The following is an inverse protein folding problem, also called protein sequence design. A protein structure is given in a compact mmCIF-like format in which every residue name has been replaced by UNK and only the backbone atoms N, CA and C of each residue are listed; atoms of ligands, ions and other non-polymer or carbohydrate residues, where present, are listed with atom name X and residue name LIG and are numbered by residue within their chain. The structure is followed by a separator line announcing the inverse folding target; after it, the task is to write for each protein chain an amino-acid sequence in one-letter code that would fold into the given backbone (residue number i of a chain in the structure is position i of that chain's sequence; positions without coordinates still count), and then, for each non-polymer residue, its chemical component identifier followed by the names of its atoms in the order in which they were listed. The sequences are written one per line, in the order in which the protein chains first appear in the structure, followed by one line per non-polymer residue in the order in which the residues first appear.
data_IF_537750741188
#
_entry.id   IF_537750741188
#
_cell.length_a   1.000
_cell.length_b   1.000
_cell.length_c   1.000
_cell.angle_alpha   90.00
_cell.angle_beta   90.00
_cell.angle_gamma   90.00
#
_symmetry.space_group_name_H-M   'P 1'
#
loop_
_entity.id
_entity.type
_entity.pdbx_description
1 polymer ?
#
# COMPACT_ATOMS: atom_id res chain seq x y z
N UNK A 1 -15.83 14.09 3.18
CA UNK A 1 -15.03 15.54 2.89
C UNK A 1 -15.30 16.58 3.44
N UNK A 2 -16.49 16.89 3.40
CA UNK A 2 -17.04 18.19 3.33
C UNK A 2 -17.19 18.66 5.25
N UNK A 3 -17.19 17.92 5.91
CA UNK A 3 -16.59 17.63 7.49
C UNK A 3 -15.42 18.50 7.83
N UNK A 4 -14.41 18.45 7.30
CA UNK A 4 -12.94 18.83 7.73
C UNK A 4 -12.67 20.61 7.32
N UNK A 5 -13.51 21.02 6.31
CA UNK A 5 -14.06 22.28 5.95
C UNK A 5 -14.74 22.70 7.01
N UNK A 6 -15.49 22.23 7.77
CA UNK A 6 -16.25 22.97 8.25
C UNK A 6 -15.35 24.25 9.24
N UNK A 7 -16.14 25.26 9.56
CA UNK A 7 -15.18 26.35 10.77
C UNK A 7 -15.24 26.05 12.06
N UNK A 8 -15.62 25.16 12.20
CA UNK A 8 -15.23 24.24 13.99
C UNK A 8 -14.44 23.85 14.10
N UNK A 9 -13.61 23.01 12.89
CA UNK A 9 -12.33 22.22 12.95
C UNK A 9 -11.20 23.32 12.39
N UNK A 10 -11.16 24.69 12.22
CA UNK A 10 -10.34 25.81 11.68
C UNK A 10 -9.88 26.38 12.79
N UNK A 11 -8.88 26.76 12.78
CA UNK A 11 -7.47 27.73 13.72
C UNK A 11 -8.35 28.98 13.58
N UNK A 12 -9.17 29.64 14.86
CA UNK A 12 -9.46 30.86 14.58
C UNK A 12 -8.57 32.22 15.19
N UNK A 13 -7.54 31.74 15.96
CA UNK A 13 -6.73 32.45 16.86
C UNK A 13 -5.62 32.07 16.22
N UNK A 14 -4.66 33.29 16.35
CA UNK A 14 -3.30 32.98 16.46
C UNK A 14 -2.41 32.36 17.21
N UNK A 15 -2.87 31.92 18.10
CA UNK A 15 -2.32 31.29 19.18
C UNK A 15 -2.56 29.76 19.05
N UNK A 16 -3.64 29.65 18.48
CA UNK A 16 -4.40 27.80 17.83
C UNK A 16 -3.39 27.72 17.33
N UNK A 17 -3.23 28.58 15.89
CA UNK A 17 -2.21 28.52 14.60
C UNK A 17 -0.35 28.52 15.15
N UNK A 18 -0.27 28.65 16.40
CA UNK A 18 1.14 28.28 16.94
C UNK A 18 1.34 27.17 17.76
N UNK A 19 0.25 26.18 17.89
CA UNK A 19 -0.39 25.21 18.53
C UNK A 19 -0.37 23.86 17.21
N UNK A 20 -0.84 24.32 16.35
CA UNK A 20 -0.53 23.19 15.22
C UNK A 20 1.28 23.28 14.72
N UNK A 21 1.42 24.54 14.47
CA UNK A 21 3.12 24.27 13.70
C UNK A 21 3.85 23.47 14.08
N UNK A 22 4.15 23.63 15.29
CA UNK A 22 5.16 22.43 16.29
C UNK A 22 4.81 20.85 16.16
N UNK A 23 3.14 20.42 15.88
CA UNK A 23 2.97 19.07 15.88
C UNK A 23 2.79 18.97 14.16
N UNK A 24 2.82 19.88 13.47
CA UNK A 24 3.21 19.43 11.98
C UNK A 24 4.40 19.56 11.45
N UNK A 25 5.32 20.03 12.35
CA UNK A 25 6.84 19.99 12.09
C UNK A 25 7.27 18.62 12.85
N UNK A 26 6.64 18.41 13.70
CA UNK A 26 7.01 16.92 14.63
C UNK A 26 6.58 16.03 13.64
N UNK A 27 5.57 15.95 12.99
CA UNK A 27 4.98 15.30 12.29
C UNK A 27 5.82 15.09 10.98
N UNK A 28 6.02 15.96 10.36
CA UNK A 28 7.21 16.12 9.53
C UNK A 28 8.65 15.53 9.47
N UNK A 29 9.05 15.75 10.66
CA UNK A 29 10.42 15.39 11.35
C UNK A 29 10.34 13.89 11.54
N UNK A 30 8.94 12.77 12.14
CA UNK A 30 9.04 11.57 12.19
C UNK A 30 8.97 10.97 10.68
N UNK A 31 8.45 11.56 9.33
CA UNK A 31 8.46 11.12 8.34
C UNK A 31 10.12 11.07 7.90
N UNK A 32 10.46 12.26 8.06
CA UNK A 32 11.92 12.12 7.36
C UNK A 32 12.52 11.33 8.15
N UNK A 33 12.77 11.22 9.49
CA UNK A 33 12.99 10.24 10.35
C UNK A 33 13.09 8.54 9.76
N UNK A 34 11.83 8.29 10.03
CA UNK A 34 11.86 7.07 9.47
C UNK A 34 12.01 6.72 7.64
N UNK A 35 11.86 7.63 7.06
CA UNK A 35 12.90 7.49 5.89
C UNK A 35 13.76 7.30 5.14
N UNK A 36 14.72 8.20 6.45
CA UNK A 36 16.05 7.83 6.26
C UNK A 36 16.42 7.10 7.37
N UNK A 37 16.03 6.17 7.79
CA UNK A 37 15.96 5.27 8.90
C UNK A 37 15.65 4.45 7.96
N UNK A 38 14.90 3.85 7.43
CA UNK A 38 14.49 2.90 6.63
C UNK A 38 15.35 1.97 5.49
N UNK A 39 15.39 3.33 4.49
CA UNK A 39 16.26 3.23 2.99
C UNK A 39 17.52 2.26 3.26
N UNK A 40 18.44 2.29 4.76
CA UNK A 40 19.55 1.45 4.64
C UNK A 40 18.85 0.07 4.89
N UNK A 41 17.83 -0.26 5.45
CA UNK A 41 17.33 -1.62 5.94
C UNK A 41 17.10 -1.98 4.52
N UNK A 42 16.22 -1.18 3.77
CA UNK A 42 16.05 -1.62 2.13
C UNK A 42 17.15 -2.19 1.25
N UNK A 43 17.93 -1.08 1.51
CA UNK A 43 19.26 -1.42 0.69
C UNK A 43 20.08 -2.50 1.55
N UNK A 44 20.32 -3.01 2.66
CA UNK A 44 20.80 -3.83 3.37
C UNK A 44 19.90 -5.53 2.57
N UNK A 45 19.00 -5.13 2.64
CA UNK A 45 17.55 -6.29 2.61
C UNK A 45 18.36 -6.84 0.88
N UNK A 46 18.29 -6.19 0.01
CA UNK A 46 19.08 -5.93 -1.33
C UNK A 46 20.17 -6.50 -1.97
N UNK A 47 20.72 -5.31 -1.09
CA UNK A 47 23.02 -5.81 -0.66
C UNK A 47 23.04 -7.35 -0.35
N UNK A 48 22.30 -7.52 0.55
CA UNK A 48 23.15 -8.93 1.72
C UNK A 48 23.13 -9.83 0.43
N UNK A 49 22.48 -10.57 -0.73
CA UNK A 49 22.65 -11.60 -1.34
C UNK A 49 23.76 -11.14 -1.90
N UNK A 50 24.03 -9.62 -2.49
CA UNK A 50 25.10 -9.54 -3.27
C UNK A 50 26.90 -9.80 -2.52
N UNK A 51 26.60 -9.79 -0.92
CA UNK A 51 27.89 -9.21 -0.43
C UNK A 51 27.71 -10.94 0.19
N UNK A 52 26.98 -11.64 0.57
CA UNK A 52 27.53 -13.08 0.77
C UNK A 52 28.05 -13.95 -0.37
N UNK A 53 28.95 -13.93 -0.35
CA UNK A 53 30.25 -14.86 -1.71
C UNK A 53 29.87 -16.32 -1.53
N UNK A 54 29.09 -17.17 -0.16
CA UNK A 54 29.17 -18.34 -0.14
C UNK A 54 28.34 -19.19 -0.85
N UNK A 55 27.26 -18.77 -1.44
CA UNK A 55 26.31 -19.20 -2.41
C UNK A 55 25.87 -18.58 -3.21
N UNK A 56 26.25 -19.20 -4.79
CA UNK A 56 26.17 -19.02 -5.96
C UNK A 56 24.79 -18.41 -6.85
N UNK A 57 23.72 -18.62 -5.68
CA UNK A 57 22.14 -18.13 -6.11
C UNK A 57 21.49 -17.72 -4.76
N UNK A 58 21.35 -16.44 -4.43
CA UNK A 58 20.73 -16.29 -2.57
C UNK A 58 19.87 -14.96 -3.20
N UNK A 59 18.65 -14.98 -2.74
CA UNK A 59 17.32 -14.15 -3.07
C UNK A 59 17.00 -13.49 -1.71
N UNK A 60 17.20 -12.12 -2.06
CA UNK A 60 16.79 -11.25 -0.67
C UNK A 60 15.96 -11.87 0.33
N UNK A 61 14.78 -12.58 0.00
CA UNK A 61 13.26 -13.68 0.66
C UNK A 61 13.55 -15.01 0.29
N UNK A 62 13.68 -15.45 1.36
CA UNK A 62 14.01 -17.08 0.84
C UNK A 62 12.65 -17.75 0.88
N UNK A 63 11.93 -17.71 -0.40
CA UNK A 63 10.89 -17.91 -0.95
C UNK A 63 11.24 -19.25 -2.64
N UNK A 64 9.96 -20.44 -1.92
CA UNK A 64 10.40 -21.48 -3.37
C UNK A 64 9.52 -20.71 -4.55
N UNK A 65 10.30 -21.18 -5.32
CA UNK A 65 9.67 -20.99 -6.68
C UNK A 65 9.13 -22.28 -7.47
N UNK A 66 7.86 -21.81 -8.66
CA UNK A 66 7.45 -23.23 -9.19
C UNK A 66 8.36 -23.59 -9.86
N UNK A 67 9.50 -22.40 -10.15
CA UNK A 67 10.30 -23.25 -11.66
C UNK A 67 11.75 -22.92 -11.01
N UNK A 68 12.97 -23.80 -11.71
CA UNK A 68 13.74 -23.67 -11.71
C UNK A 68 14.62 -22.20 -11.79
N UNK A 69 15.26 -21.50 -10.37
CA UNK A 69 15.45 -20.11 -10.69
C UNK A 69 17.24 -20.49 -10.79
N UNK A 70 17.58 -21.41 -11.00
CA UNK A 70 19.05 -21.51 -11.76
C UNK A 70 19.55 -21.63 -13.34
N UNK A 71 18.10 -20.95 -13.29
CA UNK A 71 18.48 -21.10 -15.32
C UNK A 71 18.27 -19.65 -15.22
N UNK A 72 19.66 -19.34 -16.69
CA UNK A 72 19.68 -17.86 -17.40
C UNK A 72 18.46 -17.74 -18.18
N UNK A 73 17.30 -16.56 -18.60
CA UNK A 73 17.41 -15.25 -17.87
C UNK A 73 16.58 -15.28 -16.64
N UNK A 74 16.17 -16.64 -16.19
CA UNK A 74 14.68 -16.45 -15.13
C UNK A 74 15.34 -15.99 -13.73
N UNK A 75 16.61 -16.17 -12.90
CA UNK A 75 16.55 -15.96 -11.93
C UNK A 75 16.85 -14.42 -12.01
N UNK A 76 17.49 -13.72 -12.51
CA UNK A 76 17.78 -12.25 -12.94
C UNK A 76 16.13 -11.60 -12.57
N UNK A 77 15.01 -12.38 -13.32
CA UNK A 77 13.74 -11.16 -13.41
C UNK A 77 12.71 -12.13 -12.17
N UNK A 78 13.13 -12.90 -11.36
CA UNK A 78 13.13 -13.49 -10.39
C UNK A 78 13.56 -12.67 -9.17
N UNK A 79 14.36 -12.28 -9.26
CA UNK A 79 15.42 -11.54 -8.57
C UNK A 79 14.60 -10.14 -8.51
N UNK A 80 14.84 -9.55 -9.57
CA UNK A 80 14.52 -8.21 -10.22
C UNK A 80 13.06 -8.11 -9.31
N UNK A 81 11.81 -8.87 -9.76
CA UNK A 81 10.79 -8.63 -9.61
C UNK A 81 10.48 -9.01 -7.50
N UNK A 82 11.45 -9.95 -7.30
CA UNK A 82 11.18 -10.21 -5.52
C UNK A 82 11.86 -8.56 -5.05
N UNK A 83 12.90 -7.47 -5.91
CA UNK A 83 13.61 -6.71 -5.23
C UNK A 83 12.00 -5.49 -5.12
N UNK A 84 11.18 -5.65 -6.57
CA UNK A 84 10.43 -4.44 -6.51
C UNK A 84 8.78 -4.94 -5.58
N UNK A 85 8.84 -6.08 -5.67
CA UNK A 85 7.43 -6.38 -4.40
C UNK A 85 8.10 -5.98 -3.39
N UNK A 86 9.43 -6.21 -2.68
CA UNK A 86 9.74 -6.27 -1.70
C UNK A 86 9.79 -4.29 -1.08
N UNK A 87 10.05 -3.74 -1.85
CA UNK A 87 10.14 -2.28 -1.87
C UNK A 87 9.00 -1.55 -2.30
N UNK A 88 8.14 -2.11 -2.98
CA UNK A 88 6.47 -1.74 -2.57
C UNK A 88 5.96 -1.93 -1.57
N UNK A 89 6.18 -3.18 -1.37
CA UNK A 89 5.13 -3.65 -0.02
C UNK A 89 5.94 -2.76 1.41
N UNK A 90 7.21 -2.87 1.35
CA UNK A 90 7.43 -1.84 2.84
C UNK A 90 6.96 -0.16 2.33
N UNK A 91 7.21 0.31 1.24
CA UNK A 91 6.46 1.67 1.13
C UNK A 91 4.81 1.78 1.54
N UNK A 92 4.03 0.71 0.82
CA UNK A 92 2.88 0.61 1.00
C UNK A 92 2.26 0.67 2.89
N UNK A 93 3.48 -0.35 3.53
CA UNK A 93 2.84 -0.12 4.77
C UNK A 93 3.14 1.39 4.99
N UNK A 94 4.57 1.58 5.21
CA UNK A 94 4.96 2.84 5.69
C UNK A 94 4.54 4.27 5.34
N UNK A 95 3.45 3.98 3.89
CA UNK A 95 2.34 5.26 4.27
C UNK A 95 0.88 4.89 5.01
N UNK A 96 0.78 3.52 4.68
CA UNK A 96 -0.39 3.62 5.97
C UNK A 96 0.07 4.00 6.89
N UNK A 97 1.24 3.64 7.66
CA UNK A 97 1.57 3.86 9.12
C UNK A 97 1.32 5.51 9.85
N UNK A 98 2.08 6.40 8.48
CA UNK A 98 2.23 7.81 8.24
C UNK A 98 1.11 8.39 8.59
N UNK A 99 0.01 7.69 7.61
CA UNK A 99 -1.63 8.32 7.53
C UNK A 99 -2.65 8.39 9.29
N UNK A 100 -2.16 7.05 9.77
CA UNK A 100 -2.77 6.51 10.74
C UNK A 100 -2.06 7.63 11.81
N UNK A 101 -0.56 7.76 11.97
CA UNK A 101 -0.05 8.87 12.87
C UNK A 101 -0.55 10.82 12.36
N UNK A 102 -0.90 10.64 11.24
CA UNK A 102 -1.39 11.97 10.62
C UNK A 102 -2.64 12.59 10.95
N UNK A 103 -3.60 11.40 11.16
CA UNK A 103 -5.08 11.09 11.39
C UNK A 103 -4.78 11.31 12.87
N UNK A 104 -3.98 10.86 13.62
CA UNK A 104 -3.17 11.17 15.66
C UNK A 104 -3.56 12.61 15.91
N UNK A 105 -2.02 13.00 15.17
CA UNK A 105 -2.13 14.39 15.13
C UNK A 105 -3.13 15.45 14.82
N UNK A 106 -3.81 15.01 13.70
CA UNK A 106 -4.99 15.75 13.47
C UNK A 106 -6.10 16.02 14.70
N UNK A 107 -5.97 14.70 15.35
CA UNK A 107 -7.27 14.62 16.70
C UNK A 107 -6.24 15.50 17.79
N UNK A 108 -5.06 14.93 18.08
CA UNK A 108 -4.20 16.01 19.06
C UNK A 108 -4.54 17.25 19.09
N UNK A 109 -3.89 17.76 17.92
CA UNK A 109 -4.79 19.27 17.65
C UNK A 109 -6.20 19.61 17.74
N UNK A 110 -6.65 18.88 17.09
CA UNK A 110 -8.29 19.86 17.57
C UNK A 110 -8.48 19.46 18.86
N UNK A 111 -7.83 18.20 20.04
CA UNK A 111 -8.39 18.55 21.52
C UNK A 111 -7.86 19.90 21.98
N UNK A 112 -6.63 19.65 21.16
CA UNK A 112 -5.98 21.40 21.87
C UNK A 112 -6.61 22.54 21.53
N UNK A 113 -7.06 22.37 20.42
CA UNK A 113 -8.05 23.78 19.99
C UNK A 113 -8.94 23.90 20.79
N UNK A 114 -10.09 22.80 21.38
CA UNK A 114 -10.87 22.51 21.94
C UNK A 114 -10.69 23.38 23.73
N UNK A 115 -9.45 22.64 23.84
CA UNK A 115 -8.86 22.97 25.17
C UNK A 115 -8.71 24.51 25.34
N UNK A 116 -8.42 25.27 24.29
CA UNK A 116 -7.99 26.70 24.35
C UNK A 116 -9.33 27.12 23.82
N UNK A 117 -10.05 26.99 23.25
CA UNK A 117 -11.33 27.71 23.25
C UNK A 117 -12.07 27.58 24.28
N UNK A 118 -12.05 26.30 25.64
CA UNK A 118 -12.74 26.43 26.79
C UNK A 118 -12.05 27.45 27.77
N UNK A 119 -10.75 27.53 27.84
CA UNK A 119 -9.80 27.97 28.86
C UNK A 119 -10.43 30.02 28.26
N UNK A 120 -10.22 29.90 27.37
CA UNK A 120 -10.95 31.60 26.86
C UNK A 120 -12.36 31.47 26.71
N UNK A 121 -12.86 30.71 27.62
CA UNK A 121 -14.30 31.18 27.66
C UNK A 121 -14.59 32.45 28.97
N UNK A 122 -14.16 33.86 28.05
CA UNK A 122 -14.42 34.82 29.23
C UNK A 122 -15.89 34.76 29.43
N UNK A 123 -16.62 35.47 30.58
CA UNK A 123 -17.85 35.66 31.16
C UNK A 123 -18.11 36.80 30.09
N UNK A 124 -18.30 37.41 28.67
CA UNK A 124 -19.01 38.15 27.72
C UNK A 124 -20.47 37.52 28.44
N UNK A 125 -21.33 38.32 27.95
CA UNK A 125 -22.80 38.97 27.90
C UNK A 125 -23.31 37.48 27.83
N UNK A 126 -24.33 36.60 29.09
CA UNK A 126 -24.46 35.37 29.25
C UNK A 126 -25.05 34.78 28.06
N UNK A 127 -25.52 35.10 27.04
CA UNK A 127 -26.06 34.82 25.59
C UNK A 127 -24.59 34.37 25.24
N UNK A 128 -23.95 34.67 24.75
CA UNK A 128 -22.06 34.75 23.86
C UNK A 128 -22.03 33.72 24.91
N UNK A 129 -21.93 33.57 26.02
CA UNK A 129 -21.08 32.13 26.72
C UNK A 129 -21.66 31.34 26.68
N UNK A 130 -23.20 31.17 26.64
CA UNK A 130 -24.04 30.02 26.07
C UNK A 130 -23.30 29.44 24.78
N UNK A 131 -23.60 30.35 23.98
CA UNK A 131 -23.63 30.07 22.35
C UNK A 131 -21.63 29.74 22.13
N UNK A 132 -20.73 29.99 22.54
CA UNK A 132 -19.44 29.60 23.10
C UNK A 132 -19.20 28.23 23.22
N UNK A 133 -20.09 27.84 24.60
CA UNK A 133 -20.27 26.74 25.34
C UNK A 133 -20.78 25.18 24.52
N UNK A 134 -21.76 25.72 23.86
CA UNK A 134 -23.11 24.73 23.20
C UNK A 134 -21.70 24.79 21.91
N UNK A 135 -21.48 25.40 20.99
CA UNK A 135 -20.14 24.80 19.89
C UNK A 135 -19.05 24.18 20.69
N UNK A 136 -18.21 24.58 21.56
CA UNK A 136 -17.42 23.61 22.20
C UNK A 136 -17.83 22.15 22.40
N UNK A 137 -19.27 21.87 22.99
CA UNK A 137 -19.87 20.65 23.03
C UNK A 137 -19.79 19.69 21.91
N UNK A 138 -20.55 21.00 20.41
CA UNK A 138 -20.60 20.12 19.55
C UNK A 138 -19.54 19.65 18.73
N UNK A 139 -17.98 20.74 18.85
CA UNK A 139 -17.38 19.88 18.55
C UNK A 139 -16.50 18.85 19.20
N UNK A 140 -16.76 18.78 20.37
CA UNK A 140 -16.40 17.43 20.84
C UNK A 140 -16.84 16.16 20.82
N UNK A 141 -17.98 16.41 20.72
CA UNK A 141 -19.05 15.25 20.53
C UNK A 141 -18.89 14.84 18.32
N UNK A 142 -18.46 16.00 17.92
CA UNK A 142 -17.96 15.35 16.43
C UNK A 142 -16.73 14.83 16.60
N UNK A 143 -15.71 15.64 17.12
CA UNK A 143 -14.17 14.83 17.50
C UNK A 143 -14.73 13.37 17.81
N UNK A 144 -15.67 12.81 19.13
CA UNK A 144 -15.20 11.66 19.84
C UNK A 144 -16.51 10.46 18.56
N UNK A 145 -16.93 11.04 17.76
CA UNK A 145 -18.09 10.75 16.65
C UNK A 145 -16.82 10.16 15.30
N UNK A 146 -16.05 11.36 15.16
CA UNK A 146 -15.16 10.87 14.43
C UNK A 146 -14.20 9.46 14.65
N UNK A 147 -14.28 9.19 15.94
CA UNK A 147 -12.84 8.45 16.39
C UNK A 147 -13.41 7.43 17.23
N UNK A 148 -14.74 6.79 16.85
CA UNK A 148 -15.20 5.66 16.71
C UNK A 148 -14.15 4.64 16.58
N UNK A 149 -13.90 3.53 17.41
CA UNK A 149 -12.80 2.51 17.41
C UNK A 149 -13.59 1.63 15.74
N UNK A 150 -14.77 1.54 15.57
CA UNK A 150 -15.48 1.43 13.87
C UNK A 150 -14.36 2.10 13.49
N UNK A 151 -14.62 3.46 13.53
CA UNK A 151 -13.74 4.18 11.83
C UNK A 151 -12.42 3.56 11.84
N UNK A 152 -11.79 3.54 13.07
CA UNK A 152 -10.04 2.65 12.80
C UNK A 152 -9.94 1.57 12.31
N UNK A 153 -11.25 0.86 12.71
CA UNK A 153 -11.80 -0.89 12.53
C UNK A 153 -11.47 -0.77 10.87
N UNK A 154 -12.72 0.08 10.54
CA UNK A 154 -12.78 0.78 9.13
C UNK A 154 -11.41 0.64 8.15
N UNK A 155 -10.84 1.67 8.86
CA UNK A 155 -9.78 1.92 7.91
C UNK A 155 -8.63 1.17 7.71
N UNK A 156 -8.15 0.32 8.94
CA UNK A 156 -7.32 -1.10 8.74
C UNK A 156 -7.96 -1.99 7.91
N UNK A 157 -9.01 -1.87 7.93
CA UNK A 157 -9.81 -3.35 7.25
C UNK A 157 -9.41 -2.75 5.46
N UNK A 158 -9.92 -1.65 5.10
CA UNK A 158 -9.67 -1.08 4.01
C UNK A 158 -8.29 -1.50 3.57
N UNK A 159 -7.60 -0.70 4.41
CA UNK A 159 -5.77 -0.68 4.20
C UNK A 159 -5.69 -2.44 3.92
N UNK A 160 -6.31 -3.53 4.29
CA UNK A 160 -6.16 -4.78 4.55
C UNK A 160 -6.71 -5.23 3.07
N UNK A 161 -8.01 -4.89 2.84
CA UNK A 161 -8.23 -5.12 1.71
C UNK A 161 -7.90 -5.10 0.30
N UNK A 162 -6.99 -3.84 0.11
CA UNK A 162 -6.16 -3.27 -0.99
C UNK A 162 -5.19 -3.87 -0.84
N UNK A 163 -4.63 -4.10 -0.24
CA UNK A 163 -3.53 -5.54 -0.12
C UNK A 163 -3.45 -6.67 -0.91
N UNK A 164 -4.63 -7.50 0.12
CA UNK A 164 -5.15 -8.54 -1.15
C UNK A 164 -5.32 -8.32 -2.08
N UNK A 165 -6.21 -7.58 -2.54
CA UNK A 165 -6.82 -7.56 -3.96
C UNK A 165 -5.31 -7.51 -4.91
N UNK A 166 -4.44 -6.10 -4.35
CA UNK A 166 -3.42 -6.19 -5.30
C UNK A 166 -2.43 -7.27 -5.60
N UNK A 167 -2.60 -8.17 -4.24
CA UNK A 167 -2.00 -9.83 -4.55
C UNK A 167 -2.23 -10.25 -5.53
N UNK A 168 -3.66 -10.62 -5.42
CA UNK A 168 -4.41 -11.13 -6.50
C UNK A 168 -4.50 -10.90 -7.91
N UNK A 169 -4.49 -9.58 -8.12
CA UNK A 169 -4.19 -9.14 -9.40
C UNK A 169 -2.66 -9.17 -9.79
N UNK A 170 -1.77 -9.27 -9.23
CA UNK A 170 -0.01 -9.39 -9.13
C UNK A 170 0.07 -11.01 -9.35
N UNK A 171 -0.61 -11.71 -9.32
CA UNK A 171 -0.07 -13.16 -9.09
C UNK A 171 -1.36 -13.44 -10.66
N UNK A 172 -2.40 -13.05 -10.85
CA UNK A 172 -3.32 -12.96 -11.71
C UNK A 172 -2.42 -12.43 -13.12
N UNK A 173 -1.37 -11.76 -12.74
CA UNK A 173 -1.31 -10.93 -13.89
C UNK A 173 0.29 -12.41 -14.32
N UNK A 174 0.96 -12.28 -13.14
CA UNK A 174 2.19 -13.31 -13.56
C UNK A 174 1.62 -14.47 -14.28
N UNK A 175 0.55 -14.99 -13.64
CA UNK A 175 -0.04 -16.23 -14.35
C UNK A 175 -0.01 -15.93 -16.14
N UNK A 176 -0.93 -14.93 -16.32
CA UNK A 176 -0.99 -14.62 -17.62
C UNK A 176 0.31 -14.28 -18.21
N UNK A 177 1.29 -13.61 -18.10
CA UNK A 177 2.39 -13.28 -18.32
C UNK A 177 3.24 -14.75 -19.24
N UNK A 178 3.37 -16.33 -17.57
CA UNK A 178 3.97 -17.24 -17.96
C UNK A 178 3.36 -17.98 -18.95
N UNK A 179 1.91 -17.71 -18.61
CA UNK A 179 0.97 -18.55 -20.46
C UNK A 179 1.57 -18.32 -21.50
N UNK A 180 1.59 -16.72 -21.85
CA UNK A 180 2.03 -16.33 -23.00
C UNK A 180 3.78 -16.96 -23.82
N UNK A 181 3.88 -17.48 -22.57
CA UNK A 181 5.61 -18.03 -23.18
C UNK A 181 5.12 -19.56 -23.55
N UNK A 182 4.37 -20.15 -23.38
CA UNK A 182 3.96 -21.87 -23.78
C UNK A 182 4.03 -21.99 -25.20
N UNK A 183 3.68 -21.02 -26.13
CA UNK A 183 4.25 -21.09 -27.61
C UNK A 183 5.43 -21.13 -27.82
N UNK A 184 6.21 -20.05 -27.34
CA UNK A 184 7.62 -19.75 -27.79
C UNK A 184 8.72 -20.97 -26.97
N UNK A 185 8.02 -21.12 -25.99
CA UNK A 185 8.77 -22.71 -25.15
C UNK A 185 8.65 -23.88 -25.78
N UNK A 186 7.60 -23.95 -26.64
CA UNK A 186 7.24 -25.24 -27.45
C UNK A 186 8.74 -25.09 -29.01
N UNK A 187 8.31 -24.18 -29.55
CA UNK A 187 8.42 -23.72 -30.80
C UNK A 187 10.22 -24.10 -30.21
N UNK A 188 10.52 -23.36 -29.29
CA UNK A 188 12.46 -23.57 -28.84
C UNK A 188 12.49 -25.06 -29.06
N UNK A 189 11.58 -26.09 -28.36
CA UNK A 189 12.14 -27.50 -28.22
C UNK A 189 12.53 -28.37 -29.33
N UNK A 190 12.53 -29.45 -29.39
CA UNK A 190 13.48 -30.67 -30.27
C UNK A 190 12.12 -31.02 -31.22
N UNK A 191 10.74 -30.40 -30.96
CA UNK A 191 9.62 -30.92 -31.44
C UNK A 191 9.63 -31.43 -32.81
N UNK A 192 10.60 -31.05 -33.69
CA UNK A 192 10.73 -31.39 -35.24
C UNK A 192 11.78 -32.84 -35.56
N UNK A 193 12.26 -33.32 -34.36
CA UNK A 193 12.47 -34.68 -34.39
C UNK A 193 11.95 -35.57 -33.42
N UNK A 194 10.75 -35.38 -33.02
CA UNK A 194 9.78 -36.22 -32.49
C UNK A 194 8.57 -36.68 -33.92
N UNK A 195 7.76 -38.20 -33.16
CA UNK A 195 7.18 -39.05 -33.87
C UNK A 195 5.72 -37.67 -34.75
N UNK A 196 5.61 -38.00 -35.86
CA UNK A 196 4.28 -37.57 -36.19
C UNK A 196 3.34 -37.22 -35.07
N UNK A 197 2.38 -38.42 -34.35
CA UNK A 197 1.42 -37.88 -33.60
C UNK A 197 2.03 -36.69 -32.17
N UNK A 198 3.19 -36.71 -31.66
CA UNK A 198 3.41 -35.83 -31.19
C UNK A 198 4.20 -34.44 -31.75
N UNK A 199 4.58 -34.51 -32.93
CA UNK A 199 4.55 -33.45 -33.51
C UNK A 199 2.79 -32.31 -33.85
N UNK A 200 1.95 -33.18 -34.30
CA UNK A 200 0.56 -32.86 -34.23
C UNK A 200 -0.16 -32.23 -32.88
N UNK A 201 0.05 -33.08 -31.86
CA UNK A 201 0.07 -32.81 -30.61
C UNK A 201 0.62 -31.33 -29.75
N UNK A 202 2.18 -31.34 -30.17
CA UNK A 202 2.61 -29.74 -30.20
C UNK A 202 1.83 -28.80 -30.69
N UNK A 203 1.97 -28.54 -32.11
CA UNK A 203 1.10 -27.75 -32.78
C UNK A 203 -0.50 -27.52 -32.07
N UNK A 204 -0.99 -28.09 -32.29
CA UNK A 204 -2.71 -28.40 -30.88
C UNK A 204 -2.00 -27.60 -29.86
N UNK A 205 -1.50 -27.58 -29.23
CA UNK A 205 -0.75 -27.04 -27.76
C UNK A 205 -0.19 -25.34 -27.98
N UNK A 206 -0.12 -25.51 -29.22
CA UNK A 206 0.90 -24.01 -29.76
C UNK A 206 -0.96 -23.27 -29.84
N UNK A 207 -1.63 -23.94 -30.72
CA UNK A 207 -2.97 -23.41 -31.03
C UNK A 207 -3.67 -22.97 -29.89
N UNK A 208 -3.39 -24.12 -29.10
CA UNK A 208 -4.44 -23.27 -28.13
C UNK A 208 -4.08 -22.34 -27.05
N UNK A 209 -2.62 -22.82 -27.28
CA UNK A 209 -1.94 -21.45 -25.96
C UNK A 209 -1.94 -19.71 -26.55
N UNK A 210 -3.01 -19.89 -27.64
CA UNK A 210 -2.77 -18.08 -28.31
C UNK A 210 -3.82 -17.60 -27.28
N UNK A 211 -4.76 -18.46 -26.77
CA UNK A 211 -5.36 -17.25 -25.32
C UNK A 211 -4.47 -17.74 -24.21
N UNK A 212 -3.93 -16.40 -23.99
CA UNK A 212 -3.85 -16.57 -22.21
C UNK A 212 -4.49 -17.15 -21.20
N UNK A 213 -3.72 -18.07 -20.34
CA UNK A 213 -4.44 -18.58 -18.99
C UNK A 213 -4.38 -17.05 -18.34
N UNK A 214 -6.15 -16.72 -17.99
CA UNK A 214 -6.14 -15.34 -17.06
C UNK A 214 -7.61 -15.89 -15.93
N UNK A 215 -7.24 -15.51 -14.81
CA UNK A 215 -8.44 -15.68 -13.60
C UNK A 215 -8.99 -14.40 -13.86
N UNK A 216 -10.26 -14.62 -14.44
CA UNK A 216 -11.63 -14.08 -14.45
C UNK A 216 -12.27 -13.92 -12.99
N UNK A 217 -12.77 -12.66 -12.74
CA UNK A 217 -13.63 -12.74 -11.11
C UNK A 217 -15.21 -12.59 -11.82
N UNK A 218 -16.26 -13.90 -11.47
CA UNK A 218 -17.06 -14.25 -11.82
C UNK A 218 -17.50 -13.37 -14.05
N UNK A 219 -16.41 -13.63 -14.51
CA UNK A 219 -16.59 -13.51 -15.74
C UNK A 219 -16.90 -11.60 -16.42
N UNK A 220 -17.05 -10.83 -15.05
CA UNK A 220 -16.96 -9.56 -15.33
C UNK A 220 -15.41 -8.82 -15.50
N UNK A 221 -14.24 -8.91 -15.07
CA UNK A 221 -12.91 -8.75 -15.14
C UNK A 221 -11.82 -9.79 -14.88
N UNK A 222 -10.84 -9.56 -15.62
CA UNK A 222 -9.76 -10.36 -15.30
C UNK A 222 -8.83 -9.78 -14.32
N UNK A 223 -8.04 -10.53 -13.24
CA UNK A 223 -7.48 -10.17 -12.19
C UNK A 223 -5.72 -9.77 -12.83
N UNK A 224 -5.76 -8.49 -13.15
CA UNK A 224 -4.61 -7.90 -13.73
C UNK A 224 -4.08 -6.25 -12.99
N UNK A 225 -3.04 -6.11 -13.03
CA UNK A 225 -2.45 -5.09 -12.64
C UNK A 225 -3.06 -3.73 -12.97
N UNK A 226 -3.28 -3.45 -14.10
CA UNK A 226 -3.90 -3.20 -14.33
C UNK A 226 -5.66 -2.16 -14.63
N UNK A 227 -6.29 -3.01 -14.22
CA UNK A 227 -7.60 -2.97 -13.33
C UNK A 227 -7.09 -2.29 -12.05
N UNK A 228 -6.20 -2.73 -11.06
CA UNK A 228 -6.35 -2.48 -9.61
C UNK A 228 -5.34 -1.01 -9.55
N UNK A 229 -4.92 -0.69 -10.74
CA UNK A 229 -4.14 0.90 -10.50
C UNK A 229 -4.86 2.29 -11.34
N UNK A 230 -6.68 1.77 -11.79
CA UNK A 230 -7.33 2.35 -12.58
C UNK A 230 -8.12 2.34 -11.76
#
# INVERSE_FOLDING_TARGET
MNTLNNHSFQPKSRRQRLLIKPALNLWKMMYNTFTVAGAPLIALLVFRPLLDKTKEFQFPINVRYPFNTKIFPLYEIAFLHQIISVTYVVIFIYNADMLIVALLVFIETQCDILCDDLQNLQDDKTINFNKKLIASITHHKEISKNLDAEFFAHLVLVIFYMLQIFAYCWFGNEVEAKSNQIPYSVFKSNWTHHSLSTRKNMMMLVMRSQKPIRLSTFNLFYLSLDIYIK
#
